data_IF_571577275280
#
_entry.id   IF_571577275280
#
_cell.length_a   1.000
_cell.length_b   1.000
_cell.length_c   1.000
_cell.angle_alpha   90.00
_cell.angle_beta   90.00
_cell.angle_gamma   90.00
#
_symmetry.space_group_name_H-M   'P 1'
#
loop_
_entity.id
_entity.type
_entity.pdbx_description
1 polymer ?
#
# COMPACT_ATOMS: atom_id res chain seq x y z
N UNK A 1 -6.06 -26.24 49.37
CA UNK A 1 -7.06 -25.71 48.79
C UNK A 1 -8.32 -25.98 47.22
N UNK A 2 -8.95 -26.92 47.69
CA UNK A 2 -9.50 -26.57 46.28
C UNK A 2 -11.18 -25.72 46.27
N UNK A 3 -10.70 -24.99 45.80
CA UNK A 3 -12.09 -23.84 45.10
C UNK A 3 -12.48 -24.09 44.24
N UNK A 4 -11.91 -24.88 43.24
CA UNK A 4 -12.22 -24.95 41.67
C UNK A 4 -13.32 -25.94 42.05
N UNK A 5 -14.59 -25.88 42.22
CA UNK A 5 -15.80 -26.79 41.33
C UNK A 5 -16.90 -26.43 42.46
N UNK A 6 -17.19 -25.62 42.69
CA UNK A 6 -18.94 -25.32 42.71
C UNK A 6 -19.94 -25.09 42.14
N UNK A 7 -20.11 -26.78 41.31
CA UNK A 7 -21.15 -26.89 40.74
C UNK A 7 -22.71 -26.36 41.91
N UNK A 8 -22.26 -26.38 43.10
CA UNK A 8 -23.16 -26.35 44.10
C UNK A 8 -24.52 -25.28 43.78
N UNK A 9 -24.50 -24.78 42.98
CA UNK A 9 -25.55 -23.61 43.07
C UNK A 9 -26.42 -23.55 41.68
N UNK A 10 -26.47 -24.53 40.83
CA UNK A 10 -26.90 -25.19 39.39
C UNK A 10 -28.31 -25.45 39.71
N UNK A 11 -28.65 -26.12 40.95
CA UNK A 11 -29.79 -26.12 41.47
C UNK A 11 -30.57 -24.98 42.14
N UNK A 12 -29.74 -24.08 42.04
CA UNK A 12 -30.75 -22.65 43.25
C UNK A 12 -30.80 -21.30 42.53
N UNK A 13 -30.51 -22.03 40.98
CA UNK A 13 -30.23 -20.19 39.78
C UNK A 13 -31.49 -21.08 39.47
N UNK A 14 -32.47 -20.45 39.75
CA UNK A 14 -33.14 -20.30 38.19
C UNK A 14 -32.63 -18.95 37.13
N UNK A 15 -32.54 -19.42 36.42
CA UNK A 15 -32.01 -19.29 35.00
C UNK A 15 -32.82 -18.93 34.75
N UNK A 16 -33.61 -17.57 34.70
CA UNK A 16 -34.89 -17.31 33.94
C UNK A 16 -34.93 -16.89 31.91
N UNK A 17 -33.84 -16.64 32.15
CA UNK A 17 -33.34 -16.37 30.45
C UNK A 17 -31.53 -16.61 30.20
N UNK A 18 -31.26 -17.82 29.82
CA UNK A 18 -29.56 -17.71 29.89
C UNK A 18 -29.22 -17.19 28.90
N UNK A 19 -28.74 -16.06 28.87
CA UNK A 19 -27.56 -15.04 28.33
C UNK A 19 -26.41 -15.45 27.90
N UNK A 20 -26.02 -15.63 26.78
CA UNK A 20 -24.43 -16.19 26.35
C UNK A 20 -23.73 -14.91 26.97
N UNK A 21 -22.65 -15.41 27.20
CA UNK A 21 -21.80 -14.01 27.71
C UNK A 21 -21.59 -13.49 26.49
N UNK A 22 -21.25 -14.07 25.02
CA UNK A 22 -22.01 -13.23 24.02
C UNK A 22 -22.64 -11.81 23.65
N UNK A 23 -24.23 -12.62 24.05
CA UNK A 23 -25.03 -11.35 24.07
C UNK A 23 -24.97 -10.28 24.77
N UNK A 24 -24.39 -10.02 26.13
CA UNK A 24 -23.94 -9.73 27.47
C UNK A 24 -22.86 -8.92 26.75
N UNK A 25 -21.75 -9.61 25.80
CA UNK A 25 -21.10 -8.41 25.63
C UNK A 25 -21.21 -7.68 24.12
N UNK A 26 -22.25 -8.01 23.78
CA UNK A 26 -22.98 -6.97 22.40
C UNK A 26 -23.62 -6.28 23.13
N UNK A 27 -23.82 -6.31 24.06
CA UNK A 27 -24.99 -5.10 24.84
C UNK A 27 -24.44 -4.27 25.77
N UNK A 28 -22.85 -4.32 25.87
CA UNK A 28 -22.09 -3.76 26.14
C UNK A 28 -21.23 -2.65 26.04
N UNK A 29 -21.83 -1.20 26.21
CA UNK A 29 -21.87 -0.13 25.33
C UNK A 29 -20.30 0.21 25.48
N UNK A 30 -19.36 -0.31 26.42
CA UNK A 30 -18.16 0.09 26.32
C UNK A 30 -17.35 -0.70 25.44
N UNK A 31 -17.79 -1.64 25.19
CA UNK A 31 -17.15 -2.57 24.17
C UNK A 31 -18.14 -2.18 22.58
N UNK A 32 -19.01 -1.76 22.45
CA UNK A 32 -19.68 -1.24 21.69
C UNK A 32 -19.16 -0.28 21.14
N UNK A 33 -18.73 0.75 21.97
CA UNK A 33 -17.89 2.33 21.49
C UNK A 33 -16.48 2.01 21.17
N UNK A 34 -16.16 0.63 21.83
CA UNK A 34 -14.58 0.32 21.30
C UNK A 34 -14.69 0.34 19.85
N UNK A 35 -15.19 -0.93 19.80
CA UNK A 35 -15.43 -1.75 18.17
C UNK A 35 -15.76 -0.35 17.70
N UNK A 36 -16.30 0.34 17.95
CA UNK A 36 -16.56 1.56 16.60
C UNK A 36 -15.60 2.64 16.07
N UNK A 37 -14.80 2.18 17.49
CA UNK A 37 -13.72 3.17 17.48
C UNK A 37 -12.59 2.81 16.41
N UNK A 38 -12.64 1.31 17.11
CA UNK A 38 -11.35 0.77 16.17
C UNK A 38 -12.02 1.07 14.52
N UNK A 39 -13.03 0.29 14.45
CA UNK A 39 -13.21 0.61 13.04
C UNK A 39 -13.07 1.65 12.04
N UNK A 40 -13.74 2.75 12.83
CA UNK A 40 -13.35 4.32 12.75
C UNK A 40 -11.63 4.57 11.90
N UNK A 41 -11.02 3.92 12.95
CA UNK A 41 -9.77 4.06 13.30
C UNK A 41 -9.13 3.64 12.03
N UNK A 42 -9.35 2.01 11.60
CA UNK A 42 -8.93 1.54 10.57
C UNK A 42 -9.52 1.96 9.31
N UNK A 43 -10.61 2.93 8.89
CA UNK A 43 -11.35 3.84 7.84
C UNK A 43 -10.28 4.70 7.49
N UNK A 44 -9.86 5.16 8.77
CA UNK A 44 -9.56 6.67 8.57
C UNK A 44 -7.71 5.87 8.20
N UNK A 45 -7.31 5.05 8.48
CA UNK A 45 -6.00 4.51 8.31
C UNK A 45 -5.64 4.67 6.61
N UNK A 46 -6.56 3.49 6.29
CA UNK A 46 -6.75 3.39 4.84
C UNK A 46 -7.22 4.77 4.09
N UNK A 47 -7.87 5.76 4.41
CA UNK A 47 -8.03 7.01 3.49
C UNK A 47 -6.97 7.83 3.50
N UNK A 48 -6.04 7.58 4.52
CA UNK A 48 -4.77 8.41 4.94
C UNK A 48 -3.65 8.08 3.69
N UNK A 49 -3.93 6.27 3.89
CA UNK A 49 -2.84 5.45 2.62
C UNK A 49 -3.23 5.84 1.31
N UNK A 50 -4.48 6.06 0.95
CA UNK A 50 -4.93 6.18 -0.16
C UNK A 50 -4.49 7.61 -0.86
N UNK A 51 -4.88 8.81 -0.03
CA UNK A 51 -4.28 9.93 -0.88
C UNK A 51 -2.99 9.74 -0.49
N UNK A 52 -1.89 9.36 0.32
CA UNK A 52 -0.39 9.63 0.23
C UNK A 52 -0.35 8.14 -1.00
N UNK A 53 -0.81 7.51 -1.44
CA UNK A 53 -0.55 6.88 -2.34
C UNK A 53 -0.93 7.47 -4.13
N UNK A 54 -1.84 8.04 -3.87
CA UNK A 54 -2.40 8.91 -4.97
C UNK A 54 -1.62 10.13 -5.02
N UNK A 55 -0.89 10.64 -4.33
CA UNK A 55 0.10 11.77 -4.61
C UNK A 55 1.56 11.30 -4.53
N UNK A 56 1.95 10.66 -3.85
CA UNK A 56 3.39 9.83 -3.88
C UNK A 56 3.71 8.88 -5.24
N UNK A 57 2.65 8.40 -5.43
CA UNK A 57 3.30 7.58 -6.75
C UNK A 57 2.55 7.80 -7.63
N UNK A 58 2.11 8.67 -8.04
CA UNK A 58 1.71 9.76 -9.04
C UNK A 58 3.03 10.07 -9.83
N UNK A 59 3.65 10.35 -9.43
CA UNK A 59 5.38 10.65 -10.22
C UNK A 59 5.79 9.56 -10.91
N UNK A 60 5.71 8.20 -10.64
CA UNK A 60 6.35 7.45 -11.82
C UNK A 60 5.53 6.79 -12.04
N UNK A 61 4.38 6.95 -12.53
CA UNK A 61 3.41 6.65 -13.22
C UNK A 61 3.81 6.82 -14.98
N UNK A 62 4.55 8.28 -15.03
CA UNK A 62 4.86 8.62 -16.37
C UNK A 62 5.96 8.15 -16.72
N UNK A 63 6.82 7.02 -15.82
CA UNK A 63 7.85 5.75 -16.40
C UNK A 63 6.87 4.43 -16.83
N UNK A 64 5.79 4.31 -16.13
CA UNK A 64 5.03 3.01 -16.97
C UNK A 64 4.50 3.72 -18.00
N UNK A 65 3.62 4.66 -18.04
CA UNK A 65 3.46 5.64 -19.36
C UNK A 65 4.21 5.23 -20.60
N UNK A 66 5.58 6.10 -20.09
CA UNK A 66 6.43 5.98 -21.09
C UNK A 66 7.15 4.59 -21.14
N UNK A 67 7.19 3.60 -20.80
CA UNK A 67 7.54 1.76 -21.50
C UNK A 67 6.28 1.83 -22.15
N UNK A 68 4.78 1.93 -22.17
CA UNK A 68 3.99 2.03 -23.10
C UNK A 68 3.91 2.50 -24.71
N UNK A 69 4.39 3.59 -24.24
CA UNK A 69 4.93 4.25 -25.57
C UNK A 69 6.45 4.35 -26.13
N UNK A 70 7.54 3.82 -25.53
CA UNK A 70 8.22 3.79 -25.81
C UNK A 70 8.55 2.73 -27.32
N UNK A 71 9.39 2.75 -28.35
CA UNK A 71 9.17 1.95 -29.50
C UNK A 71 10.74 1.96 -29.80
N UNK A 72 11.43 1.14 -29.31
CA UNK A 72 12.73 1.36 -29.55
C UNK A 72 13.82 0.93 -31.41
N UNK A 73 12.65 0.43 -31.81
CA UNK A 73 12.47 0.03 -33.54
C UNK A 73 12.02 1.80 -34.49
N UNK A 74 11.09 2.07 -33.87
CA UNK A 74 10.58 3.30 -34.34
C UNK A 74 11.64 4.86 -33.55
N UNK A 75 12.19 4.61 -32.89
CA UNK A 75 13.50 5.66 -32.15
C UNK A 75 14.46 5.32 -33.19
N UNK A 76 14.95 4.29 -33.64
CA UNK A 76 16.22 4.61 -34.55
C UNK A 76 15.78 5.03 -36.07
N UNK A 77 14.77 4.34 -36.52
CA UNK A 77 14.23 4.97 -37.55
C UNK A 77 14.16 6.61 -38.25
N UNK A 78 13.88 6.88 -36.37
CA UNK A 78 13.81 8.42 -36.38
C UNK A 78 15.12 9.30 -36.85
N UNK A 79 15.28 10.55 -37.37
CA UNK A 79 16.12 11.26 -37.80
C UNK A 79 16.46 11.96 -36.27
N UNK A 80 17.11 11.76 -35.78
CA UNK A 80 17.48 12.06 -34.24
C UNK A 80 18.91 12.86 -34.16
N UNK A 81 18.68 13.89 -33.69
CA UNK A 81 19.45 15.26 -33.56
C UNK A 81 20.37 14.58 -32.15
N UNK A 82 21.60 15.35 -32.36
CA UNK A 82 22.26 15.39 -31.08
C UNK A 82 21.60 15.47 -29.93
N UNK A 83 20.99 16.79 -30.05
CA UNK A 83 19.98 17.67 -29.08
C UNK A 83 18.98 17.38 -28.51
N UNK A 84 17.95 16.50 -29.52
CA UNK A 84 17.07 15.43 -29.18
C UNK A 84 17.32 14.39 -28.27
N UNK A 85 18.33 13.31 -28.87
CA UNK A 85 19.11 12.73 -27.70
C UNK A 85 19.50 12.77 -26.65
N UNK A 86 20.28 13.88 -26.66
CA UNK A 86 20.71 14.44 -25.12
C UNK A 86 19.80 14.66 -24.75
N UNK A 87 18.52 15.01 -24.61
CA UNK A 87 17.14 15.60 -23.89
C UNK A 87 16.46 13.82 -23.65
N UNK A 88 16.34 13.44 -24.36
CA UNK A 88 15.99 12.19 -24.28
C UNK A 88 16.74 10.54 -22.99
N UNK A 89 17.91 11.33 -23.36
CA UNK A 89 18.91 10.76 -22.53
C UNK A 89 19.15 10.81 -21.05
N UNK A 90 18.82 12.48 -20.96
CA UNK A 90 18.82 13.39 -19.74
C UNK A 90 17.48 12.76 -18.91
N UNK A 91 15.98 12.36 -19.94
CA UNK A 91 15.20 12.06 -18.72
C UNK A 91 15.49 10.73 -18.68
N UNK A 92 15.58 9.92 -18.96
CA UNK A 92 15.89 8.63 -18.78
C UNK A 92 17.01 8.32 -17.00
N UNK A 93 17.53 9.35 -16.94
CA UNK A 93 18.94 9.75 -15.98
C UNK A 93 17.57 9.96 -14.53
N UNK A 94 16.77 11.51 -15.19
CA UNK A 94 15.85 11.56 -14.10
C UNK A 94 14.95 10.43 -13.77
N UNK A 95 14.43 9.65 -14.36
CA UNK A 95 13.86 8.36 -13.88
C UNK A 95 14.81 7.49 -13.31
N UNK A 96 15.59 7.49 -13.51
CA UNK A 96 16.95 6.47 -12.64
C UNK A 96 16.95 7.13 -10.94
N UNK A 97 17.04 8.46 -11.09
CA UNK A 97 17.44 9.32 -9.86
C UNK A 97 15.96 9.47 -9.23
N UNK A 98 14.87 9.07 -9.63
CA UNK A 98 13.84 9.66 -8.77
C UNK A 98 13.44 8.04 -8.21
N UNK A 99 13.52 7.11 -9.01
CA UNK A 99 13.14 5.45 -8.18
C UNK A 99 14.36 5.29 -7.81
N UNK A 100 15.62 5.46 -7.35
CA UNK A 100 16.28 5.68 -6.38
C UNK A 100 16.21 6.43 -4.96
N UNK A 101 15.53 7.38 -4.79
CA UNK A 101 14.89 8.06 -3.98
C UNK A 101 13.14 7.26 -3.82
N UNK A 102 13.21 6.85 -4.12
CA UNK A 102 11.65 5.82 -3.98
C UNK A 102 12.17 4.98 -2.93
N UNK A 103 11.40 5.46 -1.74
CA UNK A 103 11.01 4.42 -0.75
C UNK A 103 10.36 3.70 -0.25
N UNK A 104 10.97 2.24 0.15
CA UNK A 104 10.18 1.30 -0.02
C UNK A 104 8.88 0.95 0.51
N UNK A 105 9.16 1.27 1.43
CA UNK A 105 7.79 0.68 2.62
C UNK A 105 7.05 2.14 3.30
N UNK A 106 5.97 2.11 3.58
CA UNK A 106 5.28 3.32 4.26
C UNK A 106 4.50 2.66 4.89
N UNK A 107 4.18 3.56 6.01
CA UNK A 107 3.09 2.60 7.30
C UNK A 107 2.58 3.90 7.92
N UNK A 108 0.96 3.20 7.39
CA UNK A 108 -0.63 4.30 8.16
C UNK A 108 -1.28 3.79 8.93
N UNK A 109 -0.60 4.35 10.27
CA UNK A 109 -1.74 3.24 11.61
C UNK A 109 -0.87 1.53 11.27
N UNK A 110 -2.54 0.59 11.34
CA UNK A 110 -2.61 -0.50 11.28
C UNK A 110 -1.64 -1.28 9.51
N UNK A 111 -1.26 -0.20 8.81
CA UNK A 111 -1.33 -0.48 7.32
C UNK A 111 0.01 -0.41 7.06
N UNK A 112 0.90 -1.26 6.14
CA UNK A 112 1.97 -0.87 5.39
C UNK A 112 1.53 -1.24 4.39
N UNK A 113 2.21 -0.14 3.52
CA UNK A 113 2.96 -0.08 2.04
C UNK A 113 3.85 -0.44 1.10
N UNK A 114 3.78 -1.15 0.48
CA UNK A 114 4.94 -1.51 0.07
C UNK A 114 5.38 -0.97 -1.66
N UNK A 115 6.10 -0.84 -1.64
CA UNK A 115 7.00 -0.22 -3.62
C UNK A 115 8.01 -1.01 -3.83
N UNK A 116 8.72 -2.22 -3.32
CA UNK A 116 9.71 -2.61 -3.57
C UNK A 116 9.20 -3.11 -4.97
N UNK A 117 8.14 -3.62 -4.78
CA UNK A 117 7.67 -4.89 -6.45
C UNK A 117 7.68 -3.61 -7.55
N UNK A 118 6.78 -2.47 -7.37
CA UNK A 118 6.80 -1.03 -8.17
C UNK A 118 8.21 -1.01 -8.60
N UNK A 119 9.17 -0.49 -7.51
CA UNK A 119 10.55 -0.25 -7.97
C UNK A 119 10.94 -1.36 -8.77
N UNK A 120 10.88 -2.64 -8.42
CA UNK A 120 12.11 -3.53 -9.40
C UNK A 120 10.70 -3.61 -10.70
N UNK A 121 9.99 -3.32 -10.78
CA UNK A 121 9.22 -3.45 -12.42
C UNK A 121 10.00 -1.89 -12.96
N UNK A 122 9.74 -1.07 -12.69
CA UNK A 122 10.42 0.17 -13.03
C UNK A 122 11.54 0.75 -13.34
N UNK A 123 12.46 0.09 -12.72
CA UNK A 123 14.37 0.19 -12.85
C UNK A 123 14.57 -0.04 -14.07
N UNK A 124 14.08 -1.40 -14.99
CA UNK A 124 15.00 -1.52 -16.29
C UNK A 124 14.21 -1.24 -17.18
N UNK A 125 12.78 -0.45 -17.12
CA UNK A 125 12.59 0.23 -18.75
C UNK A 125 13.48 1.67 -18.80
N UNK A 126 13.70 2.15 -17.44
CA UNK A 126 14.89 3.50 -17.92
C UNK A 126 16.12 2.84 -18.11
N UNK A 127 16.81 1.44 -17.43
CA UNK A 127 17.82 1.38 -18.04
C UNK A 127 18.21 0.46 -19.46
N UNK A 128 17.19 -0.07 -20.08
CA UNK A 128 16.71 -0.57 -20.86
C UNK A 128 16.85 0.64 -22.14
N UNK A 129 16.09 1.45 -21.53
CA UNK A 129 15.73 2.63 -22.70
C UNK A 129 16.95 3.18 -23.07
N UNK A 130 18.14 3.55 -22.02
CA UNK A 130 19.49 4.03 -22.03
C UNK A 130 20.14 3.24 -22.55
N UNK A 131 19.96 2.36 -22.09
CA UNK A 131 21.21 1.20 -23.13
C UNK A 131 21.14 1.25 -24.33
N UNK A 132 19.62 1.22 -25.17
CA UNK A 132 19.69 1.46 -26.46
C UNK A 132 19.94 2.77 -27.31
N UNK A 133 19.64 4.15 -26.41
CA UNK A 133 20.13 5.05 -26.60
C UNK A 133 21.93 5.54 -26.79
N UNK A 134 22.34 4.36 -26.09
CA UNK A 134 24.18 4.81 -26.15
C UNK A 134 24.63 3.74 -27.29
N UNK A 135 24.01 3.03 -28.20
CA UNK A 135 24.86 2.29 -29.25
C UNK A 135 24.53 3.55 -30.24
#
# INVERSE_FOLDING_TARGET
PPFCQMRQYEGYVQVVHPQSVETLLLNDEVFSATQERVEKRIVQDFERAQKYCDSYFAMYRRIYDFEKQWDETAFFERKLTHASLSREMGLMRDFEEDLEKLKQTHIFGVLSVEARTLKMNLVPVAEKALAAMKI
#
